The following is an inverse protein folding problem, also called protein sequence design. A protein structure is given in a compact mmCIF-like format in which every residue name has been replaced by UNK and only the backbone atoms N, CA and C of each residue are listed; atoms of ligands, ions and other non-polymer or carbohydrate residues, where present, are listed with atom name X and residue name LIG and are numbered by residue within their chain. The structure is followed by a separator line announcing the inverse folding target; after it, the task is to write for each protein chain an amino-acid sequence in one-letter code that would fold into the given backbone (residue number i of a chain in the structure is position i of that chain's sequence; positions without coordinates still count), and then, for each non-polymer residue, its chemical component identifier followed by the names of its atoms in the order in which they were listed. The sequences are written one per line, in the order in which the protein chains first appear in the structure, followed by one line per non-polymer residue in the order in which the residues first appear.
data_IF_024039381125
#
_entry.id   IF_024039381125
#
_cell.length_a   1.000
_cell.length_b   1.000
_cell.length_c   1.000
_cell.angle_alpha   90.00
_cell.angle_beta   90.00
_cell.angle_gamma   90.00
#
_symmetry.space_group_name_H-M   'P 1'
#
loop_
_entity.id
_entity.type
_entity.pdbx_description
1 polymer ?
#
# COMPACT_ATOMS: atom_id res chain seq x y z
N UNK A 1 -5.30 14.77 4.20
CA UNK A 1 -5.04 13.45 3.61
C UNK A 1 -3.62 13.00 4.22
N UNK A 2 -3.74 12.16 5.22
CA UNK A 2 -2.12 12.21 6.20
C UNK A 2 -1.80 10.59 4.84
N UNK A 3 -0.36 10.83 5.22
CA UNK A 3 0.64 10.05 4.93
C UNK A 3 1.69 9.45 5.69
N UNK A 4 1.68 7.50 6.05
CA UNK A 4 2.22 6.87 6.53
C UNK A 4 2.87 6.25 5.00
N UNK A 5 4.44 5.92 5.73
CA UNK A 5 5.42 5.33 4.89
C UNK A 5 5.95 3.83 5.76
N UNK A 6 5.63 3.11 5.64
CA UNK A 6 6.39 1.58 6.02
C UNK A 6 7.36 0.60 4.72
N UNK A 7 8.28 -0.72 5.54
CA UNK A 7 9.01 -1.34 4.86
C UNK A 7 8.03 -2.16 4.75
N UNK A 8 8.63 -3.60 4.00
CA UNK A 8 7.93 -4.85 2.94
C UNK A 8 7.26 -5.25 4.72
N UNK A 9 6.82 -6.66 4.22
CA UNK A 9 6.52 -7.46 4.89
C UNK A 9 5.67 -7.80 6.25
N UNK A 10 6.71 -7.20 7.42
CA UNK A 10 6.01 -7.43 8.63
C UNK A 10 5.86 -5.88 9.07
N UNK A 11 6.53 -4.41 8.46
CA UNK A 11 6.09 -3.24 8.38
C UNK A 11 4.66 -2.70 7.90
N UNK A 12 4.66 -2.80 6.91
CA UNK A 12 3.21 -3.45 5.84
C UNK A 12 2.20 -3.64 6.52
N UNK A 13 2.20 -5.04 6.98
CA UNK A 13 1.31 -5.51 8.02
C UNK A 13 0.65 -4.76 9.34
N UNK A 14 1.89 -3.99 9.67
CA UNK A 14 1.19 -3.32 10.61
C UNK A 14 0.33 -2.38 10.70
N UNK A 15 0.60 -2.27 9.34
CA UNK A 15 -0.68 -0.92 8.79
C UNK A 15 -1.90 -1.88 8.55
N UNK A 16 -2.45 -2.79 8.83
CA UNK A 16 -3.91 -3.29 7.94
C UNK A 16 -4.67 -2.64 9.31
N UNK A 17 -4.11 -2.92 10.87
CA UNK A 17 -5.31 -2.01 11.48
C UNK A 17 -5.65 -0.41 11.54
N UNK A 18 -4.75 0.13 11.03
CA UNK A 18 -5.23 1.66 11.20
C UNK A 18 -5.75 2.22 9.66
N UNK A 19 -5.05 0.88 8.78
CA UNK A 19 -6.04 0.91 7.44
C UNK A 19 -7.20 0.21 7.26
N UNK A 20 -7.45 -0.75 8.12
CA UNK A 20 -9.23 -0.60 8.44
C UNK A 20 -9.85 0.19 9.06
N UNK A 21 -9.21 1.05 9.84
CA UNK A 21 -9.94 2.07 10.80
C UNK A 21 -10.14 2.94 9.89
N UNK A 22 -8.84 4.18 9.21
CA UNK A 22 -9.43 4.57 8.37
C UNK A 22 -10.48 4.64 7.14
N UNK A 23 -10.39 3.40 6.74
CA UNK A 23 -11.71 2.75 5.27
C UNK A 23 -13.23 3.18 6.48
N UNK A 24 -13.45 2.78 7.37
CA UNK A 24 -14.41 2.13 8.32
C UNK A 24 -14.73 3.46 8.68
N UNK A 25 -14.09 4.60 8.99
CA UNK A 25 -14.31 6.16 9.57
C UNK A 25 -14.03 6.93 8.27
N UNK A 26 -14.10 6.43 7.20
CA UNK A 26 -13.93 7.68 5.98
C UNK A 26 -12.48 8.77 5.88
N UNK A 27 -11.73 8.36 6.99
CA UNK A 27 -10.66 8.87 6.86
C UNK A 27 -9.43 8.85 5.55
N UNK A 28 -9.15 10.17 5.45
CA UNK A 28 -8.03 10.35 4.15
C UNK A 28 -6.77 10.02 4.36
N UNK A 29 -6.45 8.82 3.74
CA UNK A 29 -4.76 8.70 4.15
C UNK A 29 -4.18 7.75 2.90
N UNK A 30 -2.95 7.76 2.55
CA UNK A 30 -2.03 7.36 1.44
C UNK A 30 -0.58 6.24 2.58
N UNK A 31 -0.95 5.45 2.19
CA UNK A 31 0.36 4.53 2.59
C UNK A 31 1.02 4.18 1.52
N UNK A 32 2.33 4.43 2.04
CA UNK A 32 3.37 3.96 0.77
C UNK A 32 4.40 2.91 1.48
N UNK A 33 4.31 1.41 1.14
CA UNK A 33 5.09 0.49 1.55
C UNK A 33 5.84 0.38 0.64
N UNK A 34 7.18 -0.33 1.24
CA UNK A 34 8.52 -1.06 0.50
C UNK A 34 7.97 -2.43 0.01
N UNK A 35 8.70 -3.07 -1.06
CA UNK A 35 8.17 -4.23 -0.96
C UNK A 35 9.56 -5.02 -1.73
N UNK A 36 9.78 -6.32 -1.34
CA UNK A 36 11.18 -7.22 -2.03
C UNK A 36 11.12 -6.60 -3.78
N UNK A 37 12.52 -6.78 -4.07
CA UNK A 37 13.07 -6.76 -5.49
C UNK A 37 11.72 -7.34 -6.69
N UNK A 38 11.27 -6.47 -7.97
CA UNK A 38 10.60 -7.41 -8.54
C UNK A 38 10.38 -8.60 -9.19
N UNK A 39 12.05 -9.42 -9.09
CA UNK A 39 12.06 -10.40 -9.48
C UNK A 39 11.51 -11.71 -8.57
N UNK A 40 11.61 -11.45 -7.09
CA UNK A 40 11.62 -11.86 -5.94
C UNK A 40 9.98 -11.80 -5.55
N UNK A 41 8.85 -11.32 -6.01
CA UNK A 41 8.12 -11.17 -6.05
C UNK A 41 7.28 -12.39 -6.39
N UNK A 42 6.25 -13.18 -5.26
CA UNK A 42 5.56 -14.45 -5.36
C UNK A 42 6.76 -16.00 -4.88
N UNK A 43 7.88 -15.43 -4.50
CA UNK A 43 9.09 -16.33 -4.55
C UNK A 43 9.46 -16.53 -2.55
N UNK A 44 8.08 -16.35 -1.86
CA UNK A 44 8.46 -16.41 0.00
C UNK A 44 9.82 -15.90 0.00
N UNK A 45 10.21 -14.50 -0.40
CA UNK A 45 11.37 -13.85 0.12
C UNK A 45 11.70 -13.11 0.90
N UNK A 46 12.75 -12.96 1.52
CA UNK A 46 12.84 -12.53 3.37
C UNK A 46 11.67 -11.34 3.31
N UNK A 47 10.71 -10.77 4.15
CA UNK A 47 10.04 -9.83 4.20
C UNK A 47 9.08 -9.36 3.41
N UNK A 48 9.00 -10.95 2.30
CA UNK A 48 7.69 -10.31 1.39
C UNK A 48 6.26 -10.66 1.94
N UNK A 49 5.71 -10.22 2.08
CA UNK A 49 4.00 -10.02 1.81
C UNK A 49 3.10 -9.40 0.80
N UNK A 50 2.12 -10.31 0.39
CA UNK A 50 1.50 -9.94 -0.67
C UNK A 50 0.53 -8.61 0.25
N UNK A 51 0.96 -7.51 0.29
CA UNK A 51 0.27 -6.78 0.97
C UNK A 51 -1.09 -5.60 0.06
N UNK A 52 -0.97 -6.28 -0.60
CA UNK A 52 -1.97 -5.75 -2.03
C UNK A 52 -2.97 -6.98 -2.06
N UNK A 53 -2.76 -8.12 -2.03
CA UNK A 53 -3.96 -8.98 -1.42
C UNK A 53 -4.72 -8.67 -0.15
N UNK A 54 -3.92 -8.42 0.76
CA UNK A 54 -4.16 -8.42 2.25
C UNK A 54 -5.26 -7.26 2.68
N UNK A 55 -4.53 -6.14 2.30
CA UNK A 55 -5.62 -4.54 2.47
C UNK A 55 -6.25 -4.38 1.30
N UNK A 56 -6.74 -5.32 -0.10
CA UNK A 56 -7.68 -5.31 -0.64
C UNK A 56 -9.29 -5.00 -0.06
N UNK A 57 -9.52 -5.51 0.97
CA UNK A 57 -11.30 -5.53 1.30
C UNK A 57 -11.01 -4.67 2.50
N UNK A 58 -9.74 -3.76 2.59
CA UNK A 58 -10.04 -2.43 3.87
C UNK A 58 -9.14 -1.31 3.30
N UNK A 59 -9.01 -1.30 2.11
CA UNK A 59 -8.61 0.09 1.51
C UNK A 59 -9.83 0.42 -0.03
N UNK A 60 -9.63 1.84 -0.17
CA UNK A 60 -10.28 2.23 -1.05
C UNK A 60 -9.78 2.08 -2.73
N UNK A 61 -8.47 1.86 -2.36
CA UNK A 61 -7.54 1.34 -3.87
C UNK A 61 -6.39 0.87 -3.50
N UNK A 62 -5.67 0.21 -3.82
CA UNK A 62 -4.16 -0.11 -3.26
C UNK A 62 -3.29 -0.91 -4.74
N UNK A 63 -2.31 -0.28 -5.25
CA UNK A 63 -1.01 -0.28 -6.40
C UNK A 63 -0.16 -1.44 -5.90
N UNK A 64 0.25 -1.78 -6.82
CA UNK A 64 1.48 -2.65 -6.95
C UNK A 64 2.20 -2.19 -8.25
N UNK A 65 3.57 -0.51 -7.51
CA UNK A 65 4.16 -0.25 -8.95
C UNK A 65 5.53 -0.94 -9.04
N UNK A 66 5.29 -1.35 -10.38
CA UNK A 66 6.22 -2.76 -11.13
C UNK A 66 7.28 -1.76 -12.26
N UNK A 67 7.17 -0.51 -12.24
CA UNK A 67 8.15 0.32 -13.26
C UNK A 67 8.12 1.83 -12.92
N UNK A 68 9.63 2.00 -12.44
CA UNK A 68 9.71 3.45 -11.39
C UNK A 68 8.84 4.60 -12.38
N UNK A 69 8.48 4.62 -13.70
CA UNK A 69 8.03 5.40 -14.61
C UNK A 69 6.31 5.84 -14.26
N UNK A 70 5.66 4.54 -13.76
CA UNK A 70 4.25 4.85 -13.10
C UNK A 70 4.68 5.76 -11.25
N UNK A 71 5.10 5.98 -11.10
CA UNK A 71 5.77 6.28 -9.50
C UNK A 71 4.64 7.78 -9.64
N UNK A 72 4.52 8.91 -10.56
CA UNK A 72 4.35 9.99 -10.64
C UNK A 72 2.45 9.71 -10.68
N UNK A 73 2.24 9.30 -11.74
CA UNK A 73 0.65 8.80 -12.04
C UNK A 73 0.32 8.40 -10.96
N UNK A 74 0.73 6.92 -10.26
CA UNK A 74 0.37 6.39 -9.62
C UNK A 74 0.39 7.00 -8.26
N UNK A 75 1.23 8.14 -7.50
CA UNK A 75 0.95 8.78 -6.75
C UNK A 75 -0.35 9.83 -6.83
N UNK A 76 -0.49 10.41 -7.62
CA UNK A 76 -1.25 11.49 -8.05
C UNK A 76 -2.48 11.17 -7.70
N UNK A 77 -2.89 9.70 -8.38
CA UNK A 77 -4.40 8.59 -8.90
C UNK A 77 -4.28 8.46 -7.17
N UNK A 78 -3.64 7.75 -6.16
CA UNK A 78 -3.91 7.57 -4.88
C UNK A 78 -4.32 8.91 -4.04
N UNK A 79 -3.72 10.04 -4.27
CA UNK A 79 -4.27 11.54 -3.43
C UNK A 79 -5.63 11.39 -3.95
N UNK A 80 -5.97 11.34 -5.08
CA UNK A 80 -7.18 11.49 -5.49
C UNK A 80 -8.22 10.75 -4.90
N UNK A 81 -7.69 9.42 -5.20
CA UNK A 81 -8.63 8.39 -4.91
C UNK A 81 -9.36 8.00 -2.90
N UNK A 82 -8.11 8.83 -2.18
CA UNK A 82 -7.77 9.10 -1.01
C UNK A 82 -8.48 10.30 -0.49
N UNK A 83 -8.89 11.48 -0.87
CA UNK A 83 -9.46 12.30 -1.20
C UNK A 83 -11.05 12.37 -1.47
N UNK A 84 -11.37 11.86 -2.52
CA UNK A 84 -13.07 11.70 -2.42
C UNK A 84 -13.90 10.01 -1.59
#
# INVERSE_FOLDING_TARGET
VGVCMATSGPGATNLVTPLADAQMDSVPVVAITGQVGRGLIGTDAFQEADICGVTMPITKHNFLVTDPKDIPRTLAEAFRIAAT
#
